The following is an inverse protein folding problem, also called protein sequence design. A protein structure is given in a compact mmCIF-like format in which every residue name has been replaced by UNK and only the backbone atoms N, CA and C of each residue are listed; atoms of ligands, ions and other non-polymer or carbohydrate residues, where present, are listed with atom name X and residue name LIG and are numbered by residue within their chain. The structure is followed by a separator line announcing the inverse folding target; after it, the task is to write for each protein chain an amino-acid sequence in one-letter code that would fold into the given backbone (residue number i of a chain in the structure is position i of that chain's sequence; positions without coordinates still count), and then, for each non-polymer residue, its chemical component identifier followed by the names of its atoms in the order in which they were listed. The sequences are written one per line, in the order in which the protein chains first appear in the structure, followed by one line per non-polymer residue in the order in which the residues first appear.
data_IF_290570762193
#
_entry.id   IF_290570762193
#
_cell.length_a   1.000
_cell.length_b   1.000
_cell.length_c   1.000
_cell.angle_alpha   90.00
_cell.angle_beta   90.00
_cell.angle_gamma   90.00
#
_symmetry.space_group_name_H-M   'P 1'
#
loop_
_entity.id
_entity.type
_entity.pdbx_description
1 polymer ?
#
# COMPACT_ATOMS: atom_id res chain seq x y z
N UNK A 1 -13.79 -79.28 35.57
CA UNK A 1 -13.27 -80.36 34.39
C UNK A 1 -14.11 -79.23 33.17
N UNK A 2 -12.94 -79.40 32.70
CA UNK A 2 -12.87 -78.64 31.33
C UNK A 2 -11.99 -79.17 30.10
N UNK A 3 -12.89 -80.09 29.42
CA UNK A 3 -11.83 -80.17 27.84
C UNK A 3 -12.87 -80.57 26.85
N UNK A 4 -13.03 -80.59 25.61
CA UNK A 4 -13.97 -80.34 24.60
C UNK A 4 -13.44 -82.00 23.49
N UNK A 5 -15.02 -81.84 22.34
CA UNK A 5 -14.93 -82.80 21.72
C UNK A 5 -14.37 -82.15 20.04
N UNK A 6 -13.83 -82.73 19.26
CA UNK A 6 -12.91 -82.04 18.36
C UNK A 6 -13.89 -83.23 17.32
N UNK A 7 -14.41 -82.93 15.59
CA UNK A 7 -14.43 -83.63 14.44
C UNK A 7 -13.66 -82.88 13.96
N UNK A 8 -12.81 -83.90 12.82
CA UNK A 8 -12.53 -83.64 11.54
C UNK A 8 -13.57 -83.85 10.51
N UNK A 9 -13.36 -83.93 9.21
CA UNK A 9 -12.47 -83.37 8.28
C UNK A 9 -13.12 -83.01 6.92
N UNK A 10 -12.21 -82.22 5.94
CA UNK A 10 -12.33 -82.62 4.46
C UNK A 10 -11.72 -81.48 3.89
N UNK A 11 -10.94 -82.02 2.73
CA UNK A 11 -10.21 -80.69 1.22
C UNK A 11 -11.39 -81.23 0.68
N UNK A 12 -11.33 -79.95 -0.21
CA UNK A 12 -11.78 -79.55 -1.99
C UNK A 12 -10.78 -78.63 -2.49
N UNK A 13 -10.53 -79.18 -3.84
CA UNK A 13 -9.36 -78.74 -4.46
C UNK A 13 -10.16 -77.83 -5.75
N UNK A 14 -10.22 -76.75 -5.89
CA UNK A 14 -10.73 -75.98 -7.08
C UNK A 14 -9.55 -74.68 -7.55
N UNK A 15 -8.60 -74.73 -8.09
CA UNK A 15 -7.76 -73.51 -8.72
C UNK A 15 -8.61 -72.29 -9.03
N UNK A 16 -8.73 -71.28 -8.71
CA UNK A 16 -8.48 -70.17 -10.11
C UNK A 16 -7.35 -69.58 -10.58
N UNK A 17 -7.92 -69.93 -11.90
CA UNK A 17 -6.88 -69.78 -13.01
C UNK A 17 -6.95 -67.72 -13.60
N UNK A 18 -7.11 -66.95 -12.47
CA UNK A 18 -7.76 -65.78 -12.90
C UNK A 18 -6.52 -64.74 -12.78
N UNK A 19 -5.68 -65.58 -11.80
CA UNK A 19 -4.77 -64.73 -11.08
C UNK A 19 -3.54 -64.10 -12.36
N UNK A 20 -3.72 -64.25 -13.02
CA UNK A 20 -2.62 -64.39 -14.27
C UNK A 20 -2.84 -63.60 -14.88
N UNK A 21 -3.71 -62.73 -15.20
CA UNK A 21 -4.06 -62.28 -16.58
C UNK A 21 -4.51 -60.75 -15.92
N UNK A 22 -4.82 -60.62 -14.86
CA UNK A 22 -5.23 -59.14 -14.23
C UNK A 22 -3.77 -58.45 -13.57
N UNK A 23 -2.29 -58.79 -13.62
CA UNK A 23 -1.50 -57.72 -13.63
C UNK A 23 -0.91 -56.88 -15.01
N UNK A 24 -0.84 -58.02 -15.85
CA UNK A 24 -0.96 -56.89 -17.09
C UNK A 24 -1.88 -55.75 -17.65
N UNK A 25 -3.16 -56.44 -17.37
CA UNK A 25 -4.09 -55.76 -18.03
C UNK A 25 -4.37 -54.25 -16.80
N UNK A 26 -4.30 -54.08 -15.31
CA UNK A 26 -3.99 -53.26 -14.46
C UNK A 26 -2.95 -52.07 -14.97
N UNK A 27 -1.67 -52.72 -15.23
CA UNK A 27 -0.57 -52.65 -15.68
C UNK A 27 -0.95 -51.37 -17.13
N UNK A 28 -1.64 -51.97 -18.01
CA UNK A 28 -1.91 -51.20 -19.41
C UNK A 28 -3.08 -50.20 -19.11
N UNK A 29 -3.78 -50.19 -17.81
CA UNK A 29 -4.71 -49.36 -17.83
C UNK A 29 -3.81 -48.08 -16.89
N UNK A 30 -2.86 -48.30 -16.15
CA UNK A 30 -2.11 -47.14 -15.33
C UNK A 30 -0.98 -46.37 -16.52
N UNK A 31 -0.88 -47.60 -17.74
CA UNK A 31 0.09 -46.45 -18.85
C UNK A 31 -0.72 -46.01 -20.13
N UNK A 32 -2.14 -45.98 -19.84
CA UNK A 32 -3.25 -45.44 -20.36
C UNK A 32 -3.16 -43.91 -20.00
N UNK A 33 -2.02 -43.15 -20.02
CA UNK A 33 -2.22 -41.50 -20.09
C UNK A 33 -3.39 -41.31 -20.95
N UNK A 34 -4.14 -41.12 -20.07
CA UNK A 34 -5.10 -40.28 -20.59
C UNK A 34 -5.07 -38.92 -21.44
N UNK A 35 -4.64 -38.24 -23.05
CA UNK A 35 -4.95 -37.31 -23.08
C UNK A 35 -5.44 -36.36 -22.90
N UNK A 36 -6.17 -35.84 -22.04
CA UNK A 36 -6.98 -34.92 -21.70
C UNK A 36 -6.28 -33.91 -21.21
N UNK A 37 -5.59 -33.26 -21.76
CA UNK A 37 -4.42 -32.51 -21.14
C UNK A 37 -4.91 -30.77 -21.05
N UNK A 38 -6.31 -30.88 -21.26
CA UNK A 38 -7.40 -29.77 -21.80
C UNK A 38 -7.96 -29.41 -20.19
N UNK A 39 -7.66 -27.74 -19.86
CA UNK A 39 -8.10 -27.38 -18.74
C UNK A 39 -9.77 -27.23 -18.61
N UNK A 40 -10.43 -27.34 -18.54
CA UNK A 40 -12.13 -26.90 -18.02
C UNK A 40 -12.02 -25.19 -17.79
N UNK A 41 -12.44 -24.47 -18.37
CA UNK A 41 -12.60 -23.25 -17.87
C UNK A 41 -11.45 -22.35 -18.93
N UNK A 42 -10.78 -22.59 -19.28
CA UNK A 42 -9.77 -21.93 -20.27
C UNK A 42 -9.66 -22.06 -22.02
N UNK A 43 -9.64 -21.19 -22.61
CA UNK A 43 -9.60 -21.44 -24.01
C UNK A 43 -11.11 -22.06 -24.46
N UNK A 44 -11.05 -23.42 -25.16
CA UNK A 44 -12.13 -24.04 -26.04
C UNK A 44 -12.87 -24.91 -24.41
N UNK A 45 -11.80 -24.90 -23.55
CA UNK A 45 -12.55 -25.55 -22.31
C UNK A 45 -12.24 -27.57 -22.41
N UNK A 46 -12.93 -27.97 -22.69
CA UNK A 46 -12.53 -29.58 -22.68
C UNK A 46 -12.01 -30.42 -24.26
N UNK A 47 -12.36 -29.37 -24.74
CA UNK A 47 -12.31 -29.37 -26.36
C UNK A 47 -11.42 -29.10 -27.26
N UNK A 48 -10.41 -29.39 -28.27
CA UNK A 48 -9.25 -28.55 -28.85
C UNK A 48 -10.18 -27.55 -29.79
N UNK A 49 -9.76 -26.04 -29.59
CA UNK A 49 -9.96 -25.00 -30.36
C UNK A 49 -9.82 -25.08 -31.88
N UNK A 50 -8.75 -26.00 -32.79
CA UNK A 50 -8.96 -26.78 -33.64
C UNK A 50 -10.17 -27.77 -34.29
N UNK A 51 -9.84 -28.59 -33.12
CA UNK A 51 -11.23 -29.69 -33.74
C UNK A 51 -12.54 -29.00 -33.92
N UNK A 52 -13.08 -27.39 -32.83
CA UNK A 52 -14.28 -26.79 -32.84
C UNK A 52 -14.21 -26.46 -34.29
N UNK A 53 -13.11 -25.66 -34.74
CA UNK A 53 -13.35 -25.15 -35.83
C UNK A 53 -13.45 -26.22 -37.22
N UNK A 54 -12.81 -27.41 -37.16
CA UNK A 54 -12.48 -27.87 -37.90
C UNK A 54 -11.18 -27.89 -39.13
N UNK A 55 -10.37 -26.90 -38.11
CA UNK A 55 -9.50 -26.77 -39.27
C UNK A 55 -7.88 -27.42 -38.31
N UNK A 56 -6.73 -27.70 -39.13
CA UNK A 56 -5.67 -27.90 -39.00
C UNK A 56 -4.75 -27.07 -37.88
N UNK A 57 -4.30 -27.54 -37.23
CA UNK A 57 -3.00 -26.70 -36.75
C UNK A 57 -2.23 -25.91 -37.60
N UNK A 58 -2.15 -26.32 -38.50
CA UNK A 58 -1.34 -25.80 -39.84
C UNK A 58 -1.96 -24.89 -40.68
N UNK A 59 -3.23 -24.29 -40.45
CA UNK A 59 -4.43 -24.05 -41.23
C UNK A 59 -4.09 -22.58 -41.46
N UNK A 60 -3.88 -21.50 -42.19
CA UNK A 60 -3.81 -20.06 -41.99
C UNK A 60 -4.84 -19.16 -41.79
N UNK A 61 -4.75 -18.19 -41.57
CA UNK A 61 -5.45 -16.80 -40.81
C UNK A 61 -6.99 -17.05 -42.07
N UNK A 62 -6.81 -16.71 -43.06
CA UNK A 62 -7.90 -17.06 -44.13
C UNK A 62 -8.68 -18.50 -43.90
N UNK A 63 -8.40 -19.84 -44.22
CA UNK A 63 -8.78 -20.75 -43.69
C UNK A 63 -9.53 -20.78 -42.18
N UNK A 64 -8.55 -20.37 -41.17
CA UNK A 64 -9.35 -20.23 -40.03
C UNK A 64 -10.99 -19.40 -39.87
N UNK A 65 -10.59 -18.13 -40.49
CA UNK A 65 -12.00 -17.41 -40.92
C UNK A 65 -12.61 -17.91 -41.60
N UNK A 66 -12.86 -18.61 -42.82
CA UNK A 66 -13.79 -19.04 -43.62
C UNK A 66 -14.39 -20.14 -43.02
N UNK A 67 -14.05 -21.07 -41.89
CA UNK A 67 -14.42 -21.88 -41.21
C UNK A 67 -15.03 -21.20 -39.91
N UNK A 68 -14.94 -20.61 -39.30
CA UNK A 68 -15.65 -19.91 -38.64
C UNK A 68 -16.65 -19.06 -38.97
N UNK A 69 -16.78 -18.54 -39.82
CA UNK A 69 -18.25 -18.21 -40.89
C UNK A 69 -18.95 -18.86 -41.49
N UNK A 70 -18.95 -20.23 -41.66
CA UNK A 70 -19.33 -21.13 -42.23
C UNK A 70 -20.30 -21.95 -40.67
N UNK A 71 -19.23 -21.83 -39.81
CA UNK A 71 -20.05 -22.52 -38.42
C UNK A 71 -20.82 -21.35 -37.62
N UNK A 72 -20.63 -20.32 -37.67
CA UNK A 72 -21.33 -19.20 -37.21
C UNK A 72 -22.29 -19.09 -37.83
N UNK A 73 -22.65 -19.15 -39.30
CA UNK A 73 -23.95 -19.35 -39.67
C UNK A 73 -24.63 -20.84 -39.48
N UNK A 74 -24.30 -21.61 -39.46
CA UNK A 74 -24.96 -22.87 -38.95
C UNK A 74 -25.18 -23.33 -37.33
N UNK A 75 -24.64 -22.50 -36.57
CA UNK A 75 -25.25 -22.36 -35.12
C UNK A 75 -25.69 -21.38 -34.81
N UNK A 76 -26.07 -20.21 -35.52
CA UNK A 76 -26.28 -18.56 -35.15
C UNK A 76 -27.90 -18.99 -34.86
N UNK A 77 -27.92 -18.45 -33.30
CA UNK A 77 -29.49 -18.76 -32.73
C UNK A 77 -30.67 -18.42 -33.71
N UNK A 78 -30.54 -17.27 -34.43
CA UNK A 78 -32.10 -16.26 -35.48
C UNK A 78 -32.16 -17.71 -36.96
N UNK A 79 -31.13 -18.23 -36.97
CA UNK A 79 -30.93 -18.93 -38.58
C UNK A 79 -31.21 -20.68 -37.97
N UNK A 80 -30.83 -21.17 -36.86
CA UNK A 80 -30.87 -22.53 -36.72
C UNK A 80 -31.95 -23.39 -37.05
N UNK A 81 -31.44 -24.24 -37.46
CA UNK A 81 -33.23 -25.15 -37.77
C UNK A 81 -32.49 -26.96 -37.13
N UNK A 82 -32.94 -27.52 -36.46
CA UNK A 82 -32.57 -28.67 -35.91
C UNK A 82 -32.92 -29.37 -37.15
N UNK A 83 -31.80 -30.19 -37.48
CA UNK A 83 -32.25 -31.53 -38.68
C UNK A 83 -32.59 -32.60 -38.00
N UNK A 84 -33.10 -33.54 -38.52
CA UNK A 84 -33.81 -34.70 -37.95
C UNK A 84 -32.96 -35.54 -37.65
N UNK A 85 -31.94 -36.24 -37.05
CA UNK A 85 -30.93 -36.71 -37.06
C UNK A 85 -29.57 -36.38 -36.76
N UNK A 86 -29.23 -35.53 -36.00
CA UNK A 86 -28.20 -35.22 -35.62
C UNK A 86 -28.21 -35.06 -33.72
N UNK A 87 -27.28 -36.19 -33.95
CA UNK A 87 -26.82 -36.17 -32.53
C UNK A 87 -25.61 -35.74 -31.37
N UNK A 88 -25.75 -34.56 -32.01
CA UNK A 88 -24.45 -33.56 -31.48
C UNK A 88 -25.03 -32.56 -30.22
N UNK A 89 -24.44 -31.95 -30.27
CA UNK A 89 -24.79 -30.33 -29.48
C UNK A 89 -25.03 -29.70 -30.46
N UNK A 90 -26.56 -29.09 -30.16
CA UNK A 90 -27.53 -28.32 -31.39
C UNK A 90 -28.57 -29.40 -30.70
N UNK A 91 -29.11 -30.09 -30.58
CA UNK A 91 -30.18 -30.87 -30.19
C UNK A 91 -31.30 -29.63 -30.10
N UNK A 92 -31.34 -29.06 -29.58
CA UNK A 92 -31.75 -27.94 -28.65
C UNK A 92 -31.06 -26.28 -29.04
N UNK A 93 -32.20 -25.36 -28.78
CA UNK A 93 -32.25 -23.67 -29.42
C UNK A 93 -31.19 -23.64 -27.83
N UNK A 94 -30.68 -24.17 -27.15
CA UNK A 94 -29.90 -24.09 -26.05
C UNK A 94 -28.30 -24.35 -26.08
N UNK A 95 -28.88 -25.67 -26.58
CA UNK A 95 -27.66 -26.30 -27.28
C UNK A 95 -26.76 -25.29 -28.34
N UNK A 96 -27.76 -24.83 -29.22
CA UNK A 96 -27.02 -24.22 -30.70
C UNK A 96 -26.10 -22.87 -29.75
N UNK A 97 -27.09 -22.36 -28.94
CA UNK A 97 -25.84 -20.96 -28.57
C UNK A 97 -24.69 -21.35 -28.01
N UNK A 98 -24.68 -22.41 -27.38
CA UNK A 98 -23.71 -22.83 -26.60
C UNK A 98 -22.38 -23.56 -27.62
N UNK A 99 -22.48 -24.17 -28.24
CA UNK A 99 -21.64 -24.33 -29.76
C UNK A 99 -21.35 -23.01 -30.52
N UNK A 100 -22.63 -22.11 -30.55
CA UNK A 100 -22.15 -20.62 -30.92
C UNK A 100 -21.22 -20.20 -30.09
N UNK A 101 -21.21 -19.86 -28.75
CA UNK A 101 -19.80 -19.14 -28.36
C UNK A 101 -18.96 -20.19 -28.42
N UNK A 102 -18.51 -21.38 -27.92
CA UNK A 102 -17.75 -22.06 -28.31
C UNK A 102 -16.65 -21.73 -29.70
N UNK A 103 -17.25 -22.01 -30.52
CA UNK A 103 -16.92 -21.60 -32.44
C UNK A 103 -16.60 -20.03 -32.47
N UNK A 104 -17.12 -19.01 -31.31
CA UNK A 104 -16.46 -17.82 -31.41
C UNK A 104 -15.27 -17.69 -30.48
N UNK A 105 -15.44 -18.82 -29.11
CA UNK A 105 -14.00 -18.65 -28.29
C UNK A 105 -13.16 -19.47 -28.86
N UNK A 106 -13.31 -20.28 -30.51
CA UNK A 106 -12.23 -20.65 -30.94
C UNK A 106 -11.55 -20.08 -31.65
N UNK A 107 -12.75 -19.07 -32.66
CA UNK A 107 -11.71 -18.24 -33.44
C UNK A 107 -11.03 -16.85 -32.98
N UNK A 108 -11.58 -16.49 -31.76
CA UNK A 108 -10.97 -15.15 -31.45
C UNK A 108 -9.23 -16.20 -30.43
N UNK A 109 -9.25 -17.11 -30.22
CA UNK A 109 -8.21 -17.86 -29.76
C UNK A 109 -7.38 -17.93 -30.86
N UNK A 110 -7.39 -18.56 -31.77
CA UNK A 110 -7.01 -18.72 -33.10
C UNK A 110 -7.11 -17.51 -34.23
N UNK A 111 -7.45 -16.76 -34.21
CA UNK A 111 -7.72 -15.71 -34.97
C UNK A 111 -5.94 -14.78 -34.88
N UNK A 112 -5.84 -14.01 -33.56
CA UNK A 112 -4.44 -13.58 -33.32
C UNK A 112 -3.15 -14.58 -32.99
N UNK A 113 -1.97 -13.91 -33.75
CA UNK A 113 -0.93 -14.95 -33.81
C UNK A 113 -0.34 -15.12 -32.32
N UNK A 114 -0.88 -14.09 -31.25
CA UNK A 114 0.34 -14.13 -30.44
C UNK A 114 -0.70 -15.00 -28.90
N UNK A 115 -2.20 -15.13 -29.26
CA UNK A 115 -3.17 -16.13 -28.26
C UNK A 115 -2.92 -17.24 -28.69
N UNK A 116 -3.00 -17.55 -30.44
CA UNK A 116 -2.88 -18.85 -30.78
C UNK A 116 -1.11 -19.65 -30.46
N UNK A 117 -0.35 -18.59 -30.20
CA UNK A 117 1.14 -19.20 -29.63
C UNK A 117 1.23 -19.86 -28.72
N UNK A 118 0.07 -18.83 -27.65
CA UNK A 118 0.16 -19.24 -26.35
C UNK A 118 -1.06 -20.24 -26.04
N UNK A 119 -1.94 -20.81 -27.39
CA UNK A 119 -2.58 -21.79 -26.92
C UNK A 119 -1.90 -23.03 -27.64
N UNK A 120 -0.84 -22.68 -28.41
CA UNK A 120 -0.04 -23.59 -29.10
C UNK A 120 0.73 -24.52 -27.72
N UNK A 121 1.40 -22.94 -27.54
CA UNK A 121 2.36 -23.80 -26.20
C UNK A 121 1.85 -24.83 -24.96
N UNK A 122 0.76 -23.88 -24.74
CA UNK A 122 -0.28 -24.71 -23.69
C UNK A 122 -1.00 -26.48 -24.18
N UNK A 123 -0.92 -26.43 -25.32
CA UNK A 123 -1.20 -27.87 -26.14
C UNK A 123 0.16 -28.71 -25.99
N UNK A 124 1.00 -27.89 -26.60
CA UNK A 124 2.50 -28.44 -26.45
C UNK A 124 3.04 -29.19 -24.78
N UNK A 125 2.85 -28.24 -23.73
CA UNK A 125 3.20 -28.16 -22.47
C UNK A 125 2.06 -28.00 -21.05
N UNK A 126 0.83 -28.98 -21.61
CA UNK A 126 0.20 -29.34 -20.20
C UNK A 126 0.54 -29.05 -19.03
N UNK A 127 1.30 -29.69 -18.75
CA UNK A 127 2.17 -29.76 -17.31
C UNK A 127 2.26 -27.99 -16.48
N UNK A 128 2.29 -26.82 -17.70
CA UNK A 128 2.56 -25.58 -16.81
C UNK A 128 1.28 -25.03 -16.55
N UNK A 129 0.56 -25.92 -15.67
CA UNK A 129 -0.90 -25.14 -15.26
C UNK A 129 -0.82 -23.84 -15.28
N UNK A 130 -0.39 -23.33 -14.28
CA UNK A 130 0.16 -21.68 -13.55
C UNK A 130 0.27 -20.54 -14.67
N UNK A 131 0.89 -21.61 -15.27
CA UNK A 131 1.72 -20.58 -16.74
C UNK A 131 0.61 -20.09 -17.24
N UNK A 132 0.00 -21.13 -18.19
CA UNK A 132 -1.47 -20.89 -19.22
C UNK A 132 -2.00 -20.15 -18.56
N UNK A 133 -2.87 -20.27 -17.34
CA UNK A 133 -3.86 -19.90 -16.66
C UNK A 133 -3.38 -17.89 -16.46
N UNK A 134 -2.13 -18.04 -16.18
CA UNK A 134 -1.82 -16.32 -15.91
C UNK A 134 -1.28 -15.81 -17.12
N UNK A 135 -1.19 -16.36 -18.40
CA UNK A 135 -1.21 -15.79 -19.48
C UNK A 135 -2.27 -15.79 -20.21
N UNK A 136 -3.40 -16.59 -19.78
CA UNK A 136 -4.84 -16.50 -20.52
C UNK A 136 -5.40 -15.01 -19.64
N UNK A 137 -5.36 -15.10 -18.30
CA UNK A 137 -6.23 -13.90 -17.48
C UNK A 137 -5.55 -12.67 -17.84
N UNK A 138 -4.30 -12.83 -17.98
CA UNK A 138 -3.29 -11.41 -18.30
C UNK A 138 -3.63 -10.90 -19.24
N UNK A 139 -3.44 -11.41 -20.58
CA UNK A 139 -4.29 -11.00 -21.92
C UNK A 139 -5.88 -10.79 -21.41
N UNK A 140 -6.38 -10.88 -20.89
CA UNK A 140 -8.25 -10.81 -21.16
C UNK A 140 -8.43 -9.35 -19.87
N UNK A 141 -7.34 -9.19 -18.74
CA UNK A 141 -8.17 -8.44 -17.56
C UNK A 141 -6.64 -7.57 -17.79
N UNK A 142 -5.60 -7.57 -18.62
CA UNK A 142 -4.71 -6.69 -18.29
C UNK A 142 -5.08 -4.70 -18.39
N UNK A 143 -4.95 -4.12 -18.01
CA UNK A 143 -5.38 -2.73 -18.21
C UNK A 143 -4.79 -2.53 -19.43
N UNK A 144 -5.20 -1.33 -20.49
CA UNK A 144 -4.49 -0.78 -21.66
C UNK A 144 -3.73 0.00 -21.20
N UNK A 145 -3.72 0.39 -20.12
CA UNK A 145 -2.75 1.85 -19.18
C UNK A 145 -1.97 1.14 -18.37
N UNK A 146 -1.03 1.53 -18.78
CA UNK A 146 0.20 1.11 -17.81
C UNK A 146 -0.08 1.13 -16.54
N UNK A 147 0.27 0.49 -15.47
CA UNK A 147 0.17 0.94 -13.84
C UNK A 147 0.87 1.99 -13.54
N UNK A 148 2.12 1.92 -13.63
CA UNK A 148 3.34 3.03 -13.95
C UNK A 148 2.88 4.06 -13.88
N UNK A 149 2.36 4.57 -15.37
CA UNK A 149 1.62 5.70 -15.14
C UNK A 149 0.60 6.20 -14.21
N UNK A 150 -0.27 5.17 -14.00
CA UNK A 150 -1.25 5.83 -12.84
C UNK A 150 -0.77 6.38 -11.70
N UNK A 151 0.03 5.32 -11.19
CA UNK A 151 1.11 5.75 -10.52
C UNK A 151 1.59 6.88 -10.45
N UNK A 152 2.08 7.34 -11.21
CA UNK A 152 3.06 8.63 -11.18
C UNK A 152 2.19 9.61 -11.10
N UNK A 153 1.20 9.71 -12.03
CA UNK A 153 0.24 10.92 -11.64
C UNK A 153 -0.72 10.82 -10.91
N UNK A 154 -0.75 10.28 -9.88
CA UNK A 154 -1.56 9.77 -8.79
C UNK A 154 -0.82 10.33 -8.02
N UNK A 155 0.62 10.14 -7.56
CA UNK A 155 1.91 10.56 -6.94
C UNK A 155 1.91 12.49 -7.12
N UNK A 156 2.09 12.54 -7.99
CA UNK A 156 2.04 14.00 -8.52
C UNK A 156 0.97 15.08 -8.13
N UNK A 157 0.02 14.39 -8.36
CA UNK A 157 -1.60 14.84 -7.67
C UNK A 157 -1.43 14.89 -6.42
N UNK A 158 -0.93 13.96 -5.94
CA UNK A 158 -1.21 13.99 -3.87
C UNK A 158 -0.25 15.00 -3.84
N UNK A 159 1.11 15.11 -4.34
CA UNK A 159 2.77 16.23 -4.21
C UNK A 159 1.94 17.60 -3.78
N UNK A 160 0.95 17.68 -5.22
CA UNK A 160 0.72 19.30 -5.67
C UNK A 160 -0.61 19.47 -4.12
N UNK A 161 -1.32 18.49 -4.05
CA UNK A 161 -2.27 18.72 -3.04
C UNK A 161 -1.47 19.03 -1.53
N UNK A 162 -0.66 18.40 -1.15
CA UNK A 162 0.11 18.15 -0.15
C UNK A 162 0.39 19.95 -0.33
N UNK A 163 1.39 19.88 -0.95
CA UNK A 163 2.06 20.96 -0.94
C UNK A 163 1.36 22.83 -0.88
N UNK A 164 -0.12 22.44 -1.45
CA UNK A 164 -1.04 23.74 -1.08
C UNK A 164 -1.47 23.46 0.24
N UNK A 165 -1.59 22.56 0.92
CA UNK A 165 -2.10 22.25 1.64
C UNK A 165 -1.57 23.09 3.23
N UNK A 166 -0.09 22.14 2.85
CA UNK A 166 0.93 22.97 3.64
C UNK A 166 1.24 24.67 3.30
N UNK A 167 1.28 25.08 2.09
CA UNK A 167 1.17 26.68 2.10
C UNK A 167 -0.21 27.33 2.83
N UNK A 168 -1.34 26.51 2.64
CA UNK A 168 -2.02 27.16 3.59
C UNK A 168 -2.32 27.21 5.05
N UNK A 169 -1.49 26.18 5.62
CA UNK A 169 -1.27 25.91 6.84
C UNK A 169 -0.48 27.28 7.44
N UNK A 170 1.00 27.19 6.62
CA UNK A 170 1.62 27.96 7.05
C UNK A 170 1.33 29.59 6.95
N UNK A 171 0.37 29.97 6.22
CA UNK A 171 0.50 31.19 6.33
C UNK A 171 -1.22 31.28 7.29
N UNK A 172 -1.52 30.12 7.53
CA UNK A 172 -2.79 30.53 8.99
C UNK A 172 -1.74 30.53 9.97
N UNK A 173 -0.93 29.96 10.41
CA UNK A 173 -0.12 29.90 11.30
C UNK A 173 0.91 31.20 11.69
N UNK A 174 0.97 31.89 10.26
CA UNK A 174 2.13 33.26 10.05
C UNK A 174 0.51 34.24 10.63
N UNK A 175 -0.47 34.17 10.52
CA UNK A 175 -1.87 35.02 10.67
C UNK A 175 -2.26 35.36 12.26
N UNK A 176 -1.98 33.82 12.44
CA UNK A 176 -2.48 33.69 13.85
C UNK A 176 -1.13 33.81 14.85
N UNK A 177 -0.18 34.36 14.28
CA UNK A 177 1.29 34.73 15.27
C UNK A 177 1.12 36.35 15.73
N UNK A 178 0.85 36.94 14.48
CA UNK A 178 0.23 37.91 13.68
C UNK A 178 -0.32 38.61 15.26
N UNK A 179 -1.15 37.71 15.81
CA UNK A 179 -2.53 38.23 16.25
C UNK A 179 -2.30 38.26 17.78
N UNK A 180 -0.91 37.22 17.89
CA UNK A 180 -0.93 37.06 19.42
C UNK A 180 0.09 38.16 19.82
N UNK A 181 -0.33 39.11 20.80
CA UNK A 181 0.62 40.27 21.30
C UNK A 181 2.17 40.17 21.68
N UNK A 182 2.21 38.70 22.58
CA UNK A 182 3.87 38.87 22.39
C UNK A 182 4.54 38.95 21.52
N UNK A 183 4.34 38.14 20.48
CA UNK A 183 5.47 38.31 19.28
C UNK A 183 4.75 39.37 17.84
N UNK A 184 3.78 39.96 18.11
CA UNK A 184 3.71 41.42 17.61
C UNK A 184 4.58 42.21 17.71
N UNK A 185 4.37 42.10 19.29
CA UNK A 185 5.29 43.57 19.66
C UNK A 185 6.34 43.57 19.47
N UNK A 186 7.35 41.66 19.71
CA UNK A 186 8.63 41.68 19.08
C UNK A 186 8.73 41.96 17.76
N UNK A 187 8.13 42.05 16.97
CA UNK A 187 7.87 42.58 15.13
C UNK A 187 7.97 43.44 15.08
N UNK A 188 6.91 44.58 16.11
CA UNK A 188 6.90 45.82 15.84
C UNK A 188 8.42 46.42 15.81
N UNK A 189 9.27 46.00 17.07
CA UNK A 189 10.19 46.31 18.02
C UNK A 189 11.27 46.33 16.72
N UNK A 190 11.74 45.11 16.12
CA UNK A 190 12.43 44.80 14.75
C UNK A 190 12.18 46.14 13.69
N UNK A 191 10.65 45.65 13.25
CA UNK A 191 10.55 46.72 12.40
C UNK A 191 10.97 48.23 12.33
N UNK A 192 10.49 48.99 13.52
CA UNK A 192 11.62 50.17 13.88
C UNK A 192 13.04 50.15 14.22
N UNK A 193 13.24 49.07 14.50
CA UNK A 193 14.89 49.04 14.54
C UNK A 193 15.57 48.99 12.91
N UNK A 194 14.66 48.41 11.97
CA UNK A 194 14.75 48.68 11.03
C UNK A 194 14.44 49.51 9.84
N UNK A 195 13.83 50.45 10.91
CA UNK A 195 13.43 51.73 10.01
C UNK A 195 12.09 51.35 8.63
N UNK A 196 11.53 50.03 8.99
CA UNK A 196 10.31 49.70 8.32
C UNK A 196 8.88 50.27 8.17
N UNK A 197 9.20 50.85 9.72
CA UNK A 197 7.99 51.75 9.58
C UNK A 197 8.29 53.45 9.22
N UNK A 198 7.57 53.35 8.20
CA UNK A 198 7.06 54.72 7.48
C UNK A 198 6.73 55.45 8.83
N UNK A 199 6.93 56.96 9.37
CA UNK A 199 6.36 58.03 10.04
C UNK A 199 5.24 58.74 8.58
N UNK A 200 4.44 58.71 9.06
CA UNK A 200 3.13 59.07 8.66
C UNK A 200 3.33 60.58 7.22
N UNK A 201 4.50 61.09 6.71
CA UNK A 201 4.72 62.40 5.86
C UNK A 201 4.59 61.78 4.64
N UNK A 202 3.53 61.31 3.66
CA UNK A 202 3.47 62.04 2.54
C UNK A 202 2.38 62.49 1.87
N UNK A 203 2.79 63.82 1.90
CA UNK A 203 1.78 65.25 1.60
C UNK A 203 2.03 64.94 -0.07
N UNK A 204 0.81 64.96 -0.76
CA UNK A 204 0.63 64.94 -2.21
C UNK A 204 -0.58 64.04 -2.96
N UNK A 205 -0.61 64.16 -4.35
CA UNK A 205 -1.68 63.27 -4.80
C UNK A 205 -1.21 61.78 -4.62
N UNK A 206 -0.90 61.47 -4.18
CA UNK A 206 -0.19 60.14 -3.67
C UNK A 206 -0.62 59.52 -2.26
N UNK A 207 -1.69 60.04 -1.94
CA UNK A 207 -1.92 59.73 -0.25
C UNK A 207 -2.62 58.48 -0.33
N UNK A 208 -1.58 57.06 -0.09
CA UNK A 208 -1.83 56.31 0.36
C UNK A 208 -3.56 55.96 1.84
N UNK A 209 -4.41 55.59 1.32
CA UNK A 209 -6.10 55.09 2.32
C UNK A 209 -4.94 54.35 3.57
N UNK A 210 -5.91 54.94 4.79
CA UNK A 210 -5.53 54.40 5.81
C UNK A 210 -5.68 52.93 6.21
N UNK A 211 -6.72 52.29 5.95
CA UNK A 211 -6.75 50.62 5.30
C UNK A 211 -5.27 50.23 4.67
N UNK A 212 -4.84 50.88 3.20
CA UNK A 212 -3.45 50.36 3.12
C UNK A 212 -2.51 50.71 3.97
N UNK A 213 -2.44 51.77 4.42
CA UNK A 213 -0.91 51.76 5.20
C UNK A 213 -1.26 51.10 6.83
N UNK A 214 -2.79 51.00 6.79
CA UNK A 214 -2.42 49.13 7.79
C UNK A 214 -2.39 47.74 7.34
N UNK A 215 -2.59 47.22 6.19
CA UNK A 215 -2.31 46.72 5.51
C UNK A 215 -0.64 46.41 5.62
N UNK A 216 -0.09 47.47 5.17
CA UNK A 216 1.30 47.54 4.71
C UNK A 216 2.07 46.90 5.91
N UNK A 217 1.33 48.05 7.17
CA UNK A 217 2.00 47.26 8.28
C UNK A 217 1.84 46.29 8.90
N UNK A 218 0.51 45.75 8.42
CA UNK A 218 0.45 44.19 8.55
C UNK A 218 1.35 43.08 8.22
N UNK A 219 1.38 43.19 6.23
CA UNK A 219 2.47 42.72 5.49
C UNK A 219 3.81 42.38 6.14
N UNK A 220 4.36 44.35 7.14
CA UNK A 220 5.44 44.14 7.56
C UNK A 220 5.86 43.17 8.08
N UNK A 221 4.73 43.04 9.21
CA UNK A 221 4.97 42.38 10.92
C UNK A 221 4.93 40.96 10.65
N UNK A 222 3.58 40.36 9.24
CA UNK A 222 4.19 38.87 8.85
C UNK A 222 5.37 38.80 8.67
N UNK A 223 6.12 39.37 7.47
CA UNK A 223 7.10 39.62 6.83
C UNK A 223 8.42 38.84 8.08
N UNK A 224 8.04 40.03 8.61
CA UNK A 224 9.29 39.90 10.10
C UNK A 224 8.76 38.44 10.80
N UNK A 225 7.78 38.36 11.20
CA UNK A 225 7.45 36.73 11.61
C UNK A 225 8.15 35.85 10.95
N UNK A 226 8.08 35.45 9.82
CA UNK A 226 8.17 34.69 8.81
C UNK A 226 9.78 34.58 8.56
N UNK A 227 10.41 35.34 8.57
CA UNK A 227 11.90 35.72 9.09
C UNK A 227 12.71 35.37 9.71
N UNK A 228 12.50 35.43 11.23
CA UNK A 228 12.61 35.55 12.62
C UNK A 228 11.92 34.54 13.42
N UNK A 229 11.15 34.12 13.07
CA UNK A 229 10.28 33.03 13.73
C UNK A 229 10.43 31.24 13.27
N UNK A 230 11.49 30.49 13.40
CA UNK A 230 11.24 29.17 13.05
C UNK A 230 9.84 28.57 13.62
N UNK A 231 9.25 28.27 13.02
CA UNK A 231 7.65 27.42 13.28
C UNK A 231 8.54 25.87 13.04
N UNK A 232 8.38 25.35 14.07
CA UNK A 232 8.66 23.93 13.62
C UNK A 232 7.88 23.06 13.76
N UNK A 233 7.39 21.74 12.85
CA UNK A 233 6.23 21.01 12.88
C UNK A 233 5.09 20.81 11.83
N UNK A 234 4.16 20.65 12.07
CA UNK A 234 3.07 20.49 10.80
C UNK A 234 2.59 21.71 10.18
N UNK A 235 3.01 22.55 10.79
CA UNK A 235 3.41 24.44 10.40
C UNK A 235 4.60 25.11 9.85
N UNK A 236 5.27 24.17 9.49
CA UNK A 236 6.51 24.58 8.90
C UNK A 236 6.50 25.41 7.11
N UNK A 237 7.42 26.20 7.18
CA UNK A 237 7.70 26.51 5.27
C UNK A 237 7.38 25.24 4.72
N UNK A 238 6.87 25.25 3.57
CA UNK A 238 7.15 24.12 3.15
C UNK A 238 8.31 23.69 2.05
N UNK A 239 8.74 22.78 2.13
CA UNK A 239 10.25 22.77 1.61
C UNK A 239 10.18 21.89 0.04
N UNK A 240 10.43 21.92 -1.12
CA UNK A 240 10.51 20.80 -2.13
C UNK A 240 11.16 19.58 -1.66
N UNK A 241 11.85 19.44 -0.77
CA UNK A 241 12.30 17.82 -1.21
C UNK A 241 11.31 17.08 -0.03
N UNK A 242 10.71 17.62 0.80
CA UNK A 242 9.67 17.29 1.86
C UNK A 242 8.29 16.69 1.10
N UNK A 243 8.26 17.21 0.09
CA UNK A 243 7.32 16.65 -1.04
C UNK A 243 6.84 15.16 -1.30
N UNK A 244 6.06 14.41 -1.03
CA UNK A 244 5.88 12.91 -1.31
C UNK A 244 6.55 12.59 -2.42
N UNK A 245 6.51 13.21 -3.60
CA UNK A 245 7.21 12.61 -5.55
C UNK A 245 8.88 12.80 -4.94
N UNK A 246 9.44 14.11 -3.89
CA UNK A 246 10.90 13.97 -3.97
C UNK A 246 11.44 13.46 -2.70
N UNK A 247 10.65 12.72 -1.86
CA UNK A 247 10.99 12.01 -1.38
C UNK A 247 11.11 10.56 -1.48
N UNK A 248 9.90 10.27 -2.81
CA UNK A 248 9.82 8.63 -3.09
C UNK A 248 11.36 8.90 -3.74
N UNK A 249 11.55 9.86 -4.90
CA UNK A 249 12.56 9.57 -5.63
C UNK A 249 13.95 9.80 -5.14
N UNK A 250 14.39 10.34 -3.93
CA UNK A 250 15.07 10.43 -2.91
C UNK A 250 15.64 9.01 -1.64
N UNK A 251 14.45 8.38 -1.77
CA UNK A 251 14.59 7.42 -0.69
C UNK A 251 15.39 6.35 -1.21
N UNK A 252 15.56 5.87 -1.94
CA UNK A 252 16.69 5.32 -2.44
C UNK A 252 18.20 5.45 -1.80
N UNK A 253 18.47 6.88 -2.37
CA UNK A 253 19.57 7.35 -1.48
C UNK A 253 19.46 7.11 -0.13
N UNK A 254 18.93 7.93 0.37
CA UNK A 254 18.96 7.93 1.96
C UNK A 254 18.69 6.08 2.40
N UNK A 255 17.94 5.15 1.61
CA UNK A 255 18.30 4.23 2.63
C UNK A 255 19.74 3.38 2.42
N UNK A 256 20.34 3.47 1.20
CA UNK A 256 22.06 3.57 1.20
C UNK A 256 23.13 4.19 2.14
N UNK A 257 22.57 5.41 1.81
CA UNK A 257 23.29 6.28 2.89
C UNK A 257 22.70 5.87 4.49
N UNK A 258 21.69 5.72 4.96
CA UNK A 258 21.28 4.93 6.12
C UNK A 258 22.54 3.45 6.63
N UNK A 259 22.21 2.94 5.47
CA UNK A 259 22.93 1.31 5.06
C UNK A 259 24.47 1.45 5.94
N UNK A 260 24.97 2.43 4.69
CA UNK A 260 26.91 3.32 4.80
C UNK A 260 26.60 3.45 6.31
N UNK A 261 26.13 4.76 7.13
CA UNK A 261 26.47 4.71 8.72
C UNK A 261 26.34 3.37 9.05
N UNK A 262 24.70 2.64 8.65
CA UNK A 262 24.51 1.80 10.09
C UNK A 262 25.98 0.47 10.22
N UNK A 263 26.55 0.51 8.99
CA UNK A 263 27.57 -0.43 8.96
C UNK A 263 28.83 0.04 9.38
N UNK A 264 29.18 1.55 9.37
CA UNK A 264 30.06 2.30 9.92
C UNK A 264 29.81 2.38 11.42
N UNK A 265 28.90 2.58 11.66
CA UNK A 265 28.39 2.62 13.05
C UNK A 265 28.45 0.92 14.11
N UNK A 266 28.07 -0.18 13.43
CA UNK A 266 28.69 -1.39 13.70
C UNK A 266 30.15 -1.52 14.13
N UNK A 267 30.51 -1.24 12.81
CA UNK A 267 32.10 -1.54 12.75
C UNK A 267 32.99 -0.39 13.93
N UNK A 268 32.84 0.87 14.66
CA UNK A 268 33.15 1.69 15.32
C UNK A 268 33.18 1.40 16.51
N UNK A 269 31.85 1.25 16.60
CA UNK A 269 31.07 0.79 17.92
C UNK A 269 31.15 -0.54 18.76
N UNK A 270 30.65 -1.20 18.02
CA UNK A 270 31.00 -3.08 18.33
C UNK A 270 32.09 -3.55 18.20
N UNK A 271 32.10 -2.93 16.90
CA UNK A 271 33.70 -3.84 16.80
C UNK A 271 35.17 -2.91 17.36
N UNK A 272 35.39 -2.10 17.03
CA UNK A 272 36.66 -1.12 17.66
C UNK A 272 36.36 -0.62 19.23
N UNK A 273 34.89 -0.57 19.37
CA UNK A 273 34.98 -0.22 21.13
C UNK A 273 35.46 1.12 21.52
N UNK A 274 35.05 2.04 20.22
CA UNK A 274 35.61 3.54 20.30
C UNK A 274 34.93 4.16 21.12
N UNK A 275 35.13 4.87 21.61
CA UNK A 275 33.95 5.95 22.95
C UNK A 275 33.09 6.83 22.27
N UNK A 276 31.72 6.56 22.61
CA UNK A 276 31.12 7.53 22.12
C UNK A 276 31.04 9.59 21.91
N UNK A 277 31.35 9.92 20.84
CA UNK A 277 31.66 11.32 20.05
C UNK A 277 30.05 11.81 20.74
N UNK A 278 30.24 13.10 20.79
CA UNK A 278 29.22 13.84 21.18
C UNK A 278 27.89 13.55 20.14
N UNK A 279 27.99 13.39 18.62
CA UNK A 279 26.63 13.45 17.97
C UNK A 279 26.63 12.10 18.38
N UNK A 280 27.27 11.36 18.94
CA UNK A 280 26.43 10.11 18.73
C UNK A 280 26.19 9.60 20.03
N UNK A 281 26.12 10.14 21.37
CA UNK A 281 25.51 10.63 22.32
C UNK A 281 24.11 10.50 22.07
N UNK A 282 24.07 12.05 21.29
CA UNK A 282 22.87 12.83 21.68
C UNK A 282 22.15 12.11 20.28
N UNK A 283 22.56 11.33 19.25
CA UNK A 283 21.32 10.23 18.90
C UNK A 283 21.05 9.17 19.35
N UNK A 284 21.63 8.34 20.60
CA UNK A 284 20.98 7.88 20.99
C UNK A 284 20.24 8.15 22.49
N UNK A 285 20.58 9.12 22.76
CA UNK A 285 19.62 10.25 23.70
C UNK A 285 18.53 10.35 22.79
N UNK A 286 18.44 10.60 21.98
CA UNK A 286 17.11 11.20 21.39
C UNK A 286 16.38 9.74 20.58
N UNK A 287 17.20 8.69 20.70
CA UNK A 287 16.32 7.47 20.33
C UNK A 287 15.78 6.82 21.78
N UNK A 288 16.60 6.94 22.71
CA UNK A 288 16.02 6.23 23.97
C UNK A 288 14.78 7.54 24.12
N UNK A 289 14.62 8.66 24.17
CA UNK A 289 13.61 9.55 24.34
C UNK A 289 12.09 9.16 23.56
N UNK A 290 12.72 8.41 22.28
CA UNK A 290 11.30 8.29 21.26
C UNK A 290 10.92 8.97 20.32
N UNK A 291 11.55 10.56 20.62
CA UNK A 291 11.37 11.49 19.75
C UNK A 291 12.25 12.03 18.15
N UNK A 292 11.30 12.47 17.24
CA UNK A 292 11.64 12.28 15.62
C UNK A 292 12.67 13.56 16.00
N UNK A 293 13.26 12.97 14.87
CA UNK A 293 14.42 14.41 14.75
C UNK A 293 14.20 15.70 14.43
N UNK A 294 12.89 15.99 13.84
CA UNK A 294 12.56 17.43 13.97
C UNK A 294 12.06 18.14 15.57
N UNK A 295 11.67 16.82 16.37
CA UNK A 295 11.25 17.16 17.54
C UNK A 295 12.14 17.34 18.23
N UNK A 296 13.42 16.69 17.95
CA UNK A 296 14.75 17.09 18.77
C UNK A 296 15.03 18.35 18.50
N UNK A 297 15.41 18.53 17.35
CA UNK A 297 16.20 19.53 16.64
C UNK A 297 15.50 21.00 17.31
N UNK A 298 14.09 20.58 17.71
CA UNK A 298 13.32 21.59 17.97
C UNK A 298 13.47 22.36 19.47
N UNK A 299 14.38 21.47 20.09
CA UNK A 299 14.89 21.68 21.75
C UNK A 299 16.01 23.27 21.50
N UNK A 300 15.77 23.68 22.95
CA UNK A 300 17.20 24.00 22.87
C UNK A 300 18.48 23.61 23.44
N UNK A 301 19.43 24.40 22.86
CA UNK A 301 20.51 23.55 22.85
C UNK A 301 21.41 23.73 24.57
N UNK A 302 20.91 24.43 25.31
CA UNK A 302 20.95 24.56 26.76
C UNK A 302 20.20 22.70 27.06
N UNK A 303 19.28 22.42 26.50
CA UNK A 303 18.62 21.45 26.81
C UNK A 303 19.46 20.18 26.83
N UNK A 304 20.02 19.92 25.47
CA UNK A 304 20.62 19.31 25.07
C UNK A 304 22.03 18.88 25.24
N UNK A 305 22.94 20.33 25.55
CA UNK A 305 23.56 20.33 27.13
C UNK A 305 23.77 19.47 28.15
N UNK A 306 22.27 19.57 28.72
CA UNK A 306 21.88 19.35 29.90
C UNK A 306 21.43 17.74 29.75
N UNK A 307 21.29 17.18 28.60
CA UNK A 307 21.34 15.70 29.01
C UNK A 307 22.51 15.20 28.69
N UNK A 308 23.83 15.57 27.96
CA UNK A 308 24.82 15.43 27.89
C UNK A 308 25.46 15.30 29.10
N UNK A 309 25.39 16.22 29.86
CA UNK A 309 25.97 17.01 31.33
C UNK A 309 24.85 15.23 32.25
N UNK A 310 24.49 15.03 32.05
CA UNK A 310 23.33 14.18 33.05
C UNK A 310 23.95 12.34 32.25
N UNK A 311 24.37 12.55 31.08
CA UNK A 311 24.73 10.97 30.54
C UNK A 311 23.79 10.30 30.17
N UNK A 312 22.82 10.83 29.17
CA UNK A 312 21.02 10.25 29.18
C UNK A 312 21.73 8.86 27.83
N UNK A 313 22.72 8.96 27.64
CA UNK A 313 22.67 7.51 26.80
C UNK A 313 22.85 6.62 27.25
N UNK A 314 23.13 6.71 28.70
CA UNK A 314 23.02 5.60 29.56
C UNK A 314 21.23 5.41 30.31
N UNK A 315 21.16 3.72 29.55
CA UNK A 315 19.72 3.41 30.00
C UNK A 315 19.29 3.48 31.61
N UNK A 316 20.12 3.31 32.74
CA UNK A 316 19.82 3.66 33.73
C UNK A 316 19.28 5.09 34.03
N UNK A 317 20.23 5.89 33.53
CA UNK A 317 20.23 7.61 34.06
C UNK A 317 19.41 8.27 33.51
N UNK A 318 18.97 7.54 32.17
CA UNK A 318 17.48 8.08 31.62
C UNK A 318 16.71 7.60 32.48
N UNK A 319 16.48 6.64 32.84
CA UNK A 319 15.02 6.10 33.48
C UNK A 319 15.17 6.25 34.85
N UNK A 320 15.70 7.19 35.35
CA UNK A 320 16.00 7.90 36.19
C UNK A 320 15.82 9.11 36.10
N UNK A 321 16.04 9.96 35.32
CA UNK A 321 15.80 11.15 34.65
C UNK A 321 14.28 11.43 33.83
N UNK A 322 13.42 10.08 33.57
CA UNK A 322 12.13 10.02 32.88
C UNK A 322 11.42 10.22 34.53
N UNK A 323 11.70 9.31 35.43
CA UNK A 323 10.91 9.59 36.85
C UNK A 323 10.68 10.78 37.06
N UNK A 324 11.70 11.20 37.06
CA UNK A 324 11.45 12.78 37.60
C UNK A 324 11.04 13.82 36.81
N UNK A 325 11.27 13.63 35.64
CA UNK A 325 10.64 14.43 34.70
C UNK A 325 8.95 13.81 34.96
N UNK A 326 8.18 12.67 35.06
CA UNK A 326 7.15 12.58 35.48
C UNK A 326 6.35 12.73 36.86
N UNK A 327 7.22 12.86 37.48
CA UNK A 327 7.15 13.45 39.22
C UNK A 327 6.89 15.09 38.89
N UNK A 328 8.15 15.97 38.18
CA UNK A 328 7.79 17.12 37.94
C UNK A 328 6.12 17.20 37.34
N UNK A 329 5.91 16.40 36.44
CA UNK A 329 4.74 16.85 35.82
C UNK A 329 4.17 16.90 36.78
N UNK A 330 3.43 15.56 37.19
CA UNK A 330 2.48 15.07 38.68
C UNK A 330 2.44 16.68 39.19
N UNK A 331 3.37 16.77 40.03
CA UNK A 331 3.64 17.99 40.76
C UNK A 331 3.09 19.40 40.22
N UNK A 332 3.36 19.68 39.28
CA UNK A 332 2.70 20.41 38.36
C UNK A 332 1.44 20.70 37.86
N UNK A 333 0.58 19.40 37.09
CA UNK A 333 -0.72 18.88 37.43
C UNK A 333 -1.33 19.12 38.89
N UNK A 334 -0.48 18.74 39.68
CA UNK A 334 -1.53 19.00 41.02
C UNK A 334 -1.63 20.35 41.79
N UNK A 335 -0.64 21.27 41.72
CA UNK A 335 -0.36 22.71 41.90
C UNK A 335 -1.32 23.66 40.78
N UNK A 336 -1.39 23.22 39.66
CA UNK A 336 -2.49 24.08 38.62
C UNK A 336 -3.73 24.18 39.02
N UNK A 337 -4.49 25.15 39.08
CA UNK A 337 -5.60 25.88 39.56
C UNK A 337 -6.99 25.17 38.58
N UNK A 338 -6.52 24.90 37.84
CA UNK A 338 -7.27 24.48 36.38
C UNK A 338 -7.77 22.62 36.94
N UNK A 339 -6.29 21.93 37.22
CA UNK A 339 -6.38 20.97 37.70
C UNK A 339 -7.06 20.38 39.10
N UNK A 340 -6.97 21.33 39.86
CA UNK A 340 -7.16 21.37 41.42
C UNK A 340 -9.42 21.59 41.11
N UNK A 341 -9.62 22.36 40.09
CA UNK A 341 -10.88 22.54 40.09
C UNK A 341 -11.36 21.12 39.60
N UNK A 342 -10.85 21.24 38.61
CA UNK A 342 -11.55 19.50 37.79
C UNK A 342 -11.80 18.64 38.92
N UNK A 343 -10.50 18.67 39.70
CA UNK A 343 -10.44 17.22 40.41
C UNK A 343 -11.30 17.41 41.54
N UNK A 344 -12.22 18.46 41.62
CA UNK A 344 -13.17 19.19 42.86
C UNK A 344 -14.19 18.69 41.99
N UNK A 345 -14.53 18.82 41.16
CA UNK A 345 -16.09 19.22 40.32
C UNK A 345 -15.64 17.16 39.67
N UNK A 346 -15.18 16.43 39.79
CA UNK A 346 -15.26 15.24 39.40
C UNK A 346 -15.43 14.31 40.55
N UNK A 347 -14.79 14.87 42.10
CA UNK A 347 -15.52 14.22 43.18
C UNK A 347 -17.15 15.08 43.75
N UNK A 348 -17.30 15.83 42.64
CA UNK A 348 -18.37 16.66 43.60
C UNK A 348 -19.54 15.87 42.68
N UNK A 349 -19.42 16.37 41.20
CA UNK A 349 -20.31 16.25 40.24
C UNK A 349 -20.41 15.30 38.84
N UNK A 350 -19.28 14.51 39.05
CA UNK A 350 -18.82 13.50 37.57
C UNK A 350 -19.42 12.77 37.66
N UNK A 351 -19.62 12.23 36.50
CA UNK A 351 -20.39 10.98 35.51
C UNK A 351 -19.90 10.31 36.67
N UNK A 352 -20.39 9.08 36.95
CA UNK A 352 -20.37 8.00 38.36
C UNK A 352 -20.66 8.77 39.32
N UNK A 353 -21.36 9.76 40.05
CA UNK A 353 -21.67 9.83 41.57
C UNK A 353 -23.21 9.22 40.97
N UNK A 354 -23.20 8.40 42.16
CA UNK A 354 -24.40 7.63 42.69
C UNK A 354 -25.39 8.59 43.99
N UNK A 355 -26.17 9.27 42.92
CA UNK A 355 -27.09 9.86 43.60
C UNK A 355 -28.20 9.18 44.09
N UNK A 356 -27.74 9.15 45.98
CA UNK A 356 -29.43 8.34 46.38
C UNK A 356 -31.08 9.70 45.57
N UNK A 357 -31.56 9.16 45.21
CA UNK A 357 -32.87 9.56 44.94
C UNK A 357 -33.24 9.65 45.93
N UNK A 358 -33.24 10.77 47.08
CA UNK A 358 -34.63 10.84 48.14
C UNK A 358 -35.87 11.06 47.39
N UNK A 359 -36.73 10.07 47.75
CA UNK A 359 -38.07 10.03 47.54
C UNK A 359 -39.01 11.18 48.57
#
# INVERSE_FOLDING_TARGET
MAAPLARRWGAGVVGPCWLVLMPPLLLALLLARSAAALVEGLYCGTRDCYEVLGVSRTAGKAEIARAYRQLARRYHPDRYRPEPGDEGPGRTPQSAEEAFLLVATAYETLKDEETRKDYDYMLDHPEEYYSHYYHYYSRRLAPKVDVRVVILVSVCAISVFQFFSWWNSYDKAISYLATVPKYRIQAMEIAKQQGLLKKAKEKGRNKKSKEEIRDEEENIIKNIIKSKIDIKGGYQKPQICDLLLFQILLAPFHLCSYVVWYCRWIYNFNIKGKEYGEEERLYIIRKSMKMSKSQFDSLEDHQKETFLKRELWIKENYEVYKQEQEEELKKKLANDPRWKRYRRWMKNEGPGRLMFVDD
#
